data_IF_525576089743
#
_entry.id   IF_525576089743
#
_cell.length_a   1.000
_cell.length_b   1.000
_cell.length_c   1.000
_cell.angle_alpha   90.00
_cell.angle_beta   90.00
_cell.angle_gamma   90.00
#
_symmetry.space_group_name_H-M   'P 1'
#
loop_
_entity.id
_entity.type
_entity.pdbx_description
1 polymer ?
#
# COMPACT_ATOMS: atom_id res chain seq x y z
N UNK A 1 -0.16 -16.12 -22.25
CA UNK A 1 -0.02 -16.97 -20.95
C UNK A 1 -0.18 -15.66 -19.92
N UNK A 2 -1.23 -15.78 -19.04
CA UNK A 2 -1.49 -15.17 -17.74
C UNK A 2 -0.43 -15.38 -16.75
N UNK A 3 0.49 -16.41 -16.98
CA UNK A 3 1.87 -16.43 -16.29
C UNK A 3 2.95 -15.70 -16.81
N UNK A 4 3.15 -15.23 -18.04
CA UNK A 4 4.09 -14.39 -19.02
C UNK A 4 3.91 -12.93 -18.14
N UNK A 5 2.30 -12.48 -18.68
CA UNK A 5 1.95 -11.30 -18.04
C UNK A 5 2.34 -11.11 -16.00
N UNK A 6 1.92 -11.84 -15.48
CA UNK A 6 2.38 -11.60 -13.95
C UNK A 6 4.06 -11.51 -14.00
N UNK A 7 4.59 -12.40 -15.03
CA UNK A 7 6.36 -11.87 -15.13
C UNK A 7 6.48 -10.73 -15.25
N UNK A 8 6.12 -10.02 -16.52
CA UNK A 8 6.27 -8.94 -17.43
C UNK A 8 5.67 -7.51 -16.73
N UNK A 9 4.64 -7.97 -15.60
CA UNK A 9 3.89 -7.16 -14.93
C UNK A 9 5.08 -6.28 -13.49
N UNK A 10 5.33 -7.30 -12.97
CA UNK A 10 6.33 -7.13 -11.72
C UNK A 10 7.75 -7.07 -11.95
N UNK A 11 8.29 -7.49 -13.28
CA UNK A 11 9.64 -7.41 -13.79
C UNK A 11 9.54 -5.85 -14.24
N UNK A 12 8.67 -5.67 -15.13
CA UNK A 12 8.71 -3.79 -15.69
C UNK A 12 8.89 -2.95 -14.41
N UNK A 13 7.45 -3.30 -13.53
CA UNK A 13 7.26 -2.48 -12.19
C UNK A 13 8.43 -2.30 -11.92
N UNK A 14 9.32 -3.32 -11.63
CA UNK A 14 10.89 -3.48 -10.68
C UNK A 14 11.67 -2.36 -11.70
N UNK A 15 11.62 -2.79 -13.16
CA UNK A 15 13.15 -2.23 -13.72
C UNK A 15 12.58 -0.50 -13.84
N UNK A 16 11.00 -0.24 -13.46
CA UNK A 16 10.56 1.04 -13.11
C UNK A 16 10.43 1.69 -12.18
N UNK A 17 10.88 1.62 -10.48
CA UNK A 17 10.31 1.55 -9.66
C UNK A 17 10.85 3.35 -9.81
N UNK A 18 10.15 3.37 -9.06
CA UNK A 18 10.11 4.97 -8.60
C UNK A 18 10.35 5.96 -10.18
N UNK A 19 10.22 5.39 -11.41
CA UNK A 19 10.69 6.55 -12.31
C UNK A 19 9.61 7.29 -12.35
N UNK A 20 8.13 6.93 -11.64
CA UNK A 20 6.92 7.76 -12.23
C UNK A 20 7.00 7.98 -13.82
N UNK A 21 6.84 6.68 -14.90
CA UNK A 21 6.93 7.08 -16.27
C UNK A 21 5.12 6.62 -16.49
N UNK A 22 4.58 7.72 -17.01
CA UNK A 22 3.08 7.62 -17.43
C UNK A 22 3.02 6.81 -18.09
N UNK A 23 3.84 6.02 -19.17
CA UNK A 23 3.27 5.00 -19.98
C UNK A 23 3.50 3.91 -19.61
N UNK A 24 4.25 3.62 -18.61
CA UNK A 24 4.88 1.82 -17.67
C UNK A 24 3.42 2.37 -17.30
N UNK A 25 2.86 3.52 -16.19
CA UNK A 25 1.61 2.98 -15.54
C UNK A 25 0.63 2.73 -16.43
N UNK A 26 -0.21 3.20 -17.78
CA UNK A 26 -0.92 3.36 -18.60
C UNK A 26 -0.27 1.43 -18.70
N UNK A 27 0.39 1.38 -19.38
CA UNK A 27 0.63 -0.42 -19.99
C UNK A 27 0.31 -1.54 -18.40
N UNK A 28 0.64 -0.43 -17.37
CA UNK A 28 0.10 -2.08 -16.47
C UNK A 28 -1.11 -1.85 -15.93
N UNK A 29 -1.72 -0.94 -15.67
CA UNK A 29 -3.67 -0.08 -15.38
C UNK A 29 -4.03 -0.67 -17.11
N UNK A 30 -3.81 -0.85 -17.90
CA UNK A 30 -4.77 -1.64 -19.02
C UNK A 30 -4.57 -2.90 -18.86
N UNK A 31 -3.71 -3.94 -18.42
CA UNK A 31 -3.56 -5.06 -17.71
C UNK A 31 -4.64 -5.34 -16.57
N UNK A 32 -4.33 -4.09 -15.05
CA UNK A 32 -5.16 -4.11 -14.32
C UNK A 32 -6.96 -4.36 -14.48
N UNK A 33 -7.18 -3.66 -15.57
CA UNK A 33 -8.60 -3.16 -16.31
C UNK A 33 -8.95 -4.72 -16.62
N UNK A 34 -7.90 -5.31 -17.10
CA UNK A 34 -8.67 -6.87 -18.06
C UNK A 34 -9.43 -7.89 -16.67
N UNK A 35 -9.46 -6.69 -15.47
CA UNK A 35 -10.24 -7.71 -14.36
C UNK A 35 -9.93 -9.40 -14.24
N UNK A 36 -8.20 -9.56 -14.30
CA UNK A 36 -7.88 -11.03 -14.37
C UNK A 36 -7.31 -11.57 -12.41
N UNK A 37 -7.78 -12.32 -11.79
CA UNK A 37 -7.34 -12.00 -10.44
C UNK A 37 -6.22 -11.97 -10.15
N UNK A 38 -5.23 -13.26 -11.13
CA UNK A 38 -3.46 -13.10 -10.79
C UNK A 38 -3.24 -11.93 -11.84
N UNK A 39 -3.39 -11.69 -12.88
CA UNK A 39 -2.20 -10.79 -13.73
C UNK A 39 -2.93 -9.16 -13.17
N UNK A 40 -3.95 -8.86 -12.49
CA UNK A 40 -4.08 -7.99 -12.22
C UNK A 40 -3.22 -7.52 -10.45
N UNK A 41 -3.45 -8.84 -9.65
CA UNK A 41 -2.84 -8.83 -8.83
C UNK A 41 -1.04 -8.13 -8.74
N UNK A 42 -0.87 -8.66 -10.01
CA UNK A 42 0.36 -8.34 -10.34
C UNK A 42 1.05 -7.18 -11.05
N UNK A 43 -0.10 -6.54 -11.51
CA UNK A 43 -0.45 -4.96 -12.46
C UNK A 43 -0.52 -3.62 -11.31
N UNK A 44 -1.53 -4.39 -10.41
CA UNK A 44 -1.38 -3.57 -9.01
C UNK A 44 -0.10 -3.29 -8.66
N UNK A 45 0.75 -4.22 -8.31
CA UNK A 45 1.94 -4.19 -7.70
C UNK A 45 2.82 -3.21 -8.14
N UNK A 46 3.12 -3.87 -9.67
CA UNK A 46 4.02 -3.05 -9.97
C UNK A 46 3.66 -1.34 -10.88
N UNK A 47 2.29 -1.09 -10.55
CA UNK A 47 1.32 0.12 -10.46
C UNK A 47 2.50 0.90 -9.65
N UNK A 48 2.60 0.31 -8.36
CA UNK A 48 2.72 1.37 -7.14
C UNK A 48 4.09 1.50 -7.25
N UNK A 49 5.11 0.07 -7.41
CA UNK A 49 6.39 0.61 -7.77
C UNK A 49 7.06 1.47 -8.71
N UNK A 50 5.85 1.64 -9.77
CA UNK A 50 6.49 2.73 -10.73
C UNK A 50 6.44 4.29 -9.98
N UNK A 51 5.26 4.15 -9.26
CA UNK A 51 4.53 5.18 -9.03
C UNK A 51 5.03 5.49 -7.50
N UNK A 52 5.98 4.73 -6.48
CA UNK A 52 6.66 4.85 -5.15
C UNK A 52 7.35 6.09 -5.51
N UNK A 53 6.05 6.81 -3.86
CA UNK A 53 7.00 7.68 -3.35
C UNK A 53 6.04 9.43 -3.96
N UNK A 54 5.56 9.02 -5.16
CA UNK A 54 5.24 10.41 -6.07
C UNK A 54 4.48 10.83 -5.29
N UNK A 55 3.30 10.72 -4.51
CA UNK A 55 1.92 11.11 -4.26
C UNK A 55 0.96 11.20 -5.36
N UNK A 56 1.26 10.85 -6.80
CA UNK A 56 0.34 11.06 -7.59
C UNK A 56 -1.16 11.19 -7.41
N UNK A 57 -1.96 12.10 -7.24
CA UNK A 57 -3.31 12.03 -6.97
C UNK A 57 -3.77 11.49 -7.96
N UNK A 58 -3.84 11.75 -9.32
CA UNK A 58 -4.73 10.67 -10.19
C UNK A 58 -4.15 9.48 -10.22
N UNK A 59 -3.10 8.69 -9.88
CA UNK A 59 -2.96 7.22 -9.35
C UNK A 59 -3.67 6.98 -8.40
N UNK A 60 -3.46 7.78 -7.41
CA UNK A 60 -4.29 7.25 -5.86
C UNK A 60 -5.75 7.54 -6.23
N UNK A 61 -6.42 8.16 -6.66
CA UNK A 61 -7.98 8.04 -6.73
C UNK A 61 -8.10 6.75 -8.17
N UNK A 62 -6.98 6.69 -8.61
CA UNK A 62 -7.46 5.34 -9.89
C UNK A 62 -7.57 4.13 -9.17
N UNK A 63 -6.47 3.90 -8.22
CA UNK A 63 -6.20 3.01 -7.71
C UNK A 63 -7.15 2.75 -6.17
N UNK A 64 -7.68 3.62 -5.75
CA UNK A 64 -8.66 3.81 -4.56
C UNK A 64 -10.13 3.17 -4.95
N UNK A 65 -10.65 3.95 -6.47
CA UNK A 65 -12.00 3.57 -7.20
C UNK A 65 -11.72 2.16 -7.58
N UNK A 66 -10.61 1.94 -7.88
CA UNK A 66 -10.98 0.23 -8.76
C UNK A 66 -10.95 -0.87 -6.98
N UNK A 67 -10.32 -0.11 -6.23
CA UNK A 67 -10.08 -0.99 -5.18
C UNK A 67 -11.42 -1.11 -4.34
N UNK A 68 -12.39 -0.46 -4.73
CA UNK A 68 -13.68 -0.57 -4.03
C UNK A 68 -15.13 -0.89 -4.88
N UNK A 69 -14.61 -1.15 -6.49
CA UNK A 69 -14.87 -1.56 -7.57
C UNK A 69 -15.14 -3.20 -8.06
N UNK A 70 -14.14 -3.76 -7.54
CA UNK A 70 -13.71 -5.15 -7.59
C UNK A 70 -13.71 -6.19 -6.51
N UNK A 71 -14.71 -7.26 -6.93
CA UNK A 71 -14.95 -8.57 -6.03
C UNK A 71 -13.45 -9.46 -6.05
N UNK A 72 -12.43 -8.52 -6.15
CA UNK A 72 -11.22 -10.05 -6.54
C UNK A 72 -10.50 -8.99 -5.01
N UNK A 73 -10.48 -10.20 -3.95
CA UNK A 73 -9.44 -9.54 -2.43
C UNK A 73 -8.10 -9.59 -2.80
N UNK A 74 -7.61 -10.23 -4.16
CA UNK A 74 -6.24 -10.19 -4.67
C UNK A 74 -6.03 -8.92 -5.27
N UNK A 75 -6.73 -8.11 -5.98
CA UNK A 75 -6.57 -6.95 -6.54
C UNK A 75 -6.73 -6.29 -5.53
N UNK A 76 -7.57 -5.86 -4.75
CA UNK A 76 -7.77 -5.15 -3.96
C UNK A 76 -6.83 -5.04 -2.74
N UNK A 77 -6.11 -5.79 -2.61
CA UNK A 77 -4.50 -5.78 -1.73
C UNK A 77 -3.54 -5.26 -2.55
N UNK A 78 -3.25 -6.13 -3.53
CA UNK A 78 -2.55 -5.22 -5.00
C UNK A 78 -3.02 -3.80 -4.57
N UNK A 79 -3.74 -3.17 -4.72
CA UNK A 79 -4.27 -1.84 -4.79
C UNK A 79 -3.90 -1.01 -3.94
N UNK A 80 -4.64 -1.49 -2.41
CA UNK A 80 -4.02 -0.97 -1.44
C UNK A 80 -2.47 -1.09 -0.81
N UNK A 81 -1.56 -2.18 -1.19
CA UNK A 81 -0.61 -2.13 -0.98
C UNK A 81 0.51 -0.94 -2.12
N UNK A 82 -0.34 -0.94 -3.21
CA UNK A 82 0.31 0.33 -4.30
C UNK A 82 0.25 1.39 -4.27
N UNK A 83 -1.01 1.70 -3.23
CA UNK A 83 -1.07 3.06 -2.46
C UNK A 83 -0.20 3.53 -1.56
N UNK A 84 0.15 2.56 -0.73
CA UNK A 84 0.89 2.50 0.65
C UNK A 84 2.65 2.79 -0.20
N UNK A 85 2.86 2.36 -1.57
CA UNK A 85 4.11 2.45 -2.02
C UNK A 85 4.03 4.20 -2.39
N UNK A 86 3.02 4.35 -3.17
CA UNK A 86 2.92 5.75 -3.72
C UNK A 86 3.08 7.10 -2.64
N UNK A 87 2.61 6.69 -1.34
CA UNK A 87 2.56 7.44 -0.61
C UNK A 87 4.04 7.00 0.48
N UNK A 88 4.59 6.45 0.66
CA UNK A 88 6.06 6.15 0.50
C UNK A 88 6.90 7.70 0.91
N UNK A 89 7.04 7.64 2.53
CA UNK A 89 7.98 9.25 2.91
C UNK A 89 6.89 9.92 2.39
N UNK A 90 5.68 10.29 2.39
CA UNK A 90 4.60 11.51 2.47
C UNK A 90 4.07 12.14 3.62
N UNK A 91 4.53 11.44 4.85
CA UNK A 91 4.11 11.77 6.23
C UNK A 91 2.90 12.44 6.52
N UNK A 92 2.35 13.96 6.38
CA UNK A 92 1.15 14.27 6.82
C UNK A 92 0.36 14.33 5.68
N UNK A 93 1.16 14.49 4.85
CA UNK A 93 0.57 14.32 2.89
C UNK A 93 -0.37 13.06 2.82
N UNK A 94 0.18 12.09 3.23
CA UNK A 94 -0.59 10.94 3.40
C UNK A 94 -1.82 10.58 4.10
N UNK A 95 -2.04 11.61 5.15
CA UNK A 95 -2.98 11.72 5.88
C UNK A 95 -4.49 10.95 5.30
N UNK A 96 -4.83 11.84 5.16
CA UNK A 96 -6.31 11.86 4.29
C UNK A 96 -6.38 10.16 4.05
N UNK A 97 -5.45 10.05 3.16
CA UNK A 97 -6.27 8.73 2.77
C UNK A 97 -5.73 7.48 3.62
N UNK A 98 -4.81 7.58 4.79
CA UNK A 98 -4.45 6.71 5.64
C UNK A 98 -5.66 6.61 6.66
N UNK A 99 -6.61 7.53 6.71
CA UNK A 99 -7.58 7.94 7.15
C UNK A 99 -9.10 6.98 6.69
N UNK A 100 -8.95 7.25 5.40
CA UNK A 100 -10.27 6.85 4.48
C UNK A 100 -10.37 5.34 4.68
N UNK A 101 -9.17 4.47 4.06
CA UNK A 101 -8.28 3.40 4.45
C UNK A 101 -8.33 3.18 5.74
N UNK A 102 -7.84 3.36 6.45
CA UNK A 102 -8.37 2.49 8.07
C UNK A 102 -9.68 2.56 8.81
N UNK A 103 -10.27 3.44 7.84
CA UNK A 103 -11.62 3.30 8.80
C UNK A 103 -13.06 2.50 7.50
N UNK A 104 -12.06 1.70 6.58
CA UNK A 104 -12.99 1.44 5.42
C UNK A 104 -13.51 0.44 6.24
N UNK A 105 -15.12 -0.22 5.81
CA UNK A 105 -15.20 -1.43 5.97
C UNK A 105 -14.88 -2.65 5.50
N UNK A 106 -13.98 -2.66 4.75
CA UNK A 106 -12.94 -4.16 4.59
C UNK A 106 -11.79 -4.29 4.87
N UNK A 107 -11.69 -5.10 5.66
CA UNK A 107 -10.65 -5.25 6.45
C UNK A 107 -9.55 -5.17 5.65
N UNK A 108 -9.12 -5.67 4.16
CA UNK A 108 -8.25 -5.81 3.42
C UNK A 108 -7.76 -3.99 2.98
N UNK A 109 -8.46 -3.38 2.99
CA UNK A 109 -8.35 -1.98 2.53
C UNK A 109 -8.03 -0.96 4.72
N UNK A 110 -7.81 -1.82 5.66
CA UNK A 110 -7.71 -1.29 6.52
C UNK A 110 -6.25 -2.15 6.68
N UNK A 111 -5.95 -3.09 6.47
CA UNK A 111 -4.85 -4.12 6.70
C UNK A 111 -3.87 -3.37 5.77
N UNK A 112 -3.82 -2.97 4.53
CA UNK A 112 -3.33 -2.01 3.97
C UNK A 112 -3.37 -0.60 4.46
N UNK A 113 -3.81 -0.14 5.06
CA UNK A 113 -3.80 1.23 5.46
C UNK A 113 -2.86 1.48 6.87
N UNK A 114 -2.67 0.11 7.20
CA UNK A 114 -1.40 -0.10 8.29
C UNK A 114 0.11 -0.30 7.72
N UNK A 115 -0.32 -0.62 6.57
CA UNK A 115 1.26 -0.64 5.89
C UNK A 115 1.93 0.70 5.29
N UNK A 116 0.19 1.93 4.63
CA UNK A 116 0.83 2.87 4.19
C UNK A 116 1.77 3.75 5.10
N UNK A 117 0.86 3.61 6.74
CA UNK A 117 0.95 4.40 7.85
C UNK A 117 2.62 4.11 7.90
N UNK A 118 2.86 3.03 7.94
CA UNK A 118 4.23 2.30 8.13
C UNK A 118 5.38 3.06 7.05
N UNK A 119 5.22 3.15 6.05
CA UNK A 119 5.83 3.39 4.54
C UNK A 119 6.00 5.27 4.95
N UNK A 120 4.36 5.73 4.97
CA UNK A 120 4.70 6.99 5.01
C UNK A 120 5.42 7.84 6.14
N UNK A 121 5.55 7.03 7.25
CA UNK A 121 6.18 7.46 7.89
C UNK A 121 7.96 6.76 8.41
N UNK A 122 8.29 5.97 7.37
CA UNK A 122 9.25 5.05 7.48
C UNK A 122 10.47 5.84 7.89
N UNK A 123 11.25 5.42 9.28
CA UNK A 123 12.13 5.49 9.80
C UNK A 123 11.88 7.31 10.58
N UNK A 124 10.67 8.14 10.66
CA UNK A 124 10.60 9.30 11.40
C UNK A 124 10.79 8.96 12.63
N UNK A 125 9.81 7.87 13.36
CA UNK A 125 9.95 7.70 14.50
C UNK A 125 8.66 8.34 15.13
N UNK A 126 7.48 8.80 14.10
CA UNK A 126 6.30 9.95 14.43
C UNK A 126 5.68 9.56 15.76
N UNK A 127 5.59 9.78 16.99
CA UNK A 127 4.30 9.62 17.47
C UNK A 127 2.84 9.20 17.10
N UNK A 128 2.33 10.12 16.47
CA UNK A 128 1.11 9.83 15.96
C UNK A 128 1.05 8.71 15.22
N UNK A 129 1.98 8.46 14.53
CA UNK A 129 1.75 7.45 13.65
C UNK A 129 1.89 5.80 14.34
N UNK A 130 3.18 5.82 15.42
CA UNK A 130 3.39 5.06 16.93
C UNK A 130 1.82 4.46 17.35
N UNK A 131 1.14 5.81 17.79
CA UNK A 131 -0.17 5.70 18.67
C UNK A 131 -1.07 5.03 17.61
N UNK A 132 -1.50 5.57 16.34
CA UNK A 132 -2.41 4.51 15.64
C UNK A 132 -1.97 3.32 15.32
N UNK A 133 -1.20 2.83 15.21
CA UNK A 133 -0.32 1.77 14.77
C UNK A 133 -0.82 0.49 16.01
N UNK A 134 -0.67 1.14 17.11
CA UNK A 134 -0.28 0.51 18.82
C UNK A 134 -2.16 0.26 18.91
N UNK A 135 -2.72 1.59 18.45
CA UNK A 135 -4.30 1.13 19.14
C UNK A 135 -4.51 0.31 17.91
N UNK A 136 -4.31 0.21 16.69
CA UNK A 136 -5.38 -0.51 15.56
C UNK A 136 -4.49 -2.70 15.86
N UNK A 137 -3.44 -2.43 16.57
CA UNK A 137 -2.65 -3.55 17.00
C UNK A 137 -3.72 -4.30 18.16
N UNK A 138 -4.66 -3.48 18.63
CA UNK A 138 -5.44 -4.49 19.91
C UNK A 138 -6.88 -4.10 19.58
N UNK A 139 -7.17 -3.33 19.25
CA UNK A 139 -8.93 -2.60 18.61
C UNK A 139 -9.28 -3.26 17.35
N UNK A 140 -8.43 -3.42 16.24
CA UNK A 140 -9.63 -3.81 15.22
C UNK A 140 -9.51 -5.62 15.01
N UNK A 141 -10.76 -5.90 14.70
CA UNK A 141 -11.64 -7.41 14.88
C UNK A 141 -10.70 -8.25 13.78
N UNK A 142 -10.07 -7.70 13.23
CA UNK A 142 -9.01 -8.95 11.82
C UNK A 142 -7.87 -8.48 12.35
N UNK A 143 -7.39 -10.26 12.75
CA UNK A 143 -6.09 -10.53 12.66
C UNK A 143 -5.17 -10.13 11.93
N UNK A 144 -5.05 -9.90 10.53
CA UNK A 144 -4.42 -9.40 9.51
C UNK A 144 -4.01 -8.27 10.14
N UNK A 145 -5.31 -7.00 9.89
CA UNK A 145 -4.84 -5.99 10.26
C UNK A 145 -4.18 -5.67 11.09
N UNK A 146 -4.47 -6.32 12.39
CA UNK A 146 -3.50 -6.19 14.14
C UNK A 146 -1.85 -6.73 13.56
N UNK A 147 -2.00 -7.66 13.14
CA UNK A 147 -0.38 -8.00 12.58
C UNK A 147 0.14 -7.45 11.43
N UNK A 148 -0.56 -6.44 10.83
CA UNK A 148 -0.04 -5.28 9.86
C UNK A 148 0.75 -4.50 10.69
N UNK A 149 -0.42 -4.08 11.60
CA UNK A 149 -0.07 -2.47 12.58
C UNK A 149 0.96 -2.91 13.35
N UNK A 150 1.38 -4.13 13.79
CA UNK A 150 2.38 -4.41 14.53
C UNK A 150 4.10 -4.42 13.45
N UNK A 151 3.69 -4.98 12.45
CA UNK A 151 4.79 -4.90 11.24
C UNK A 151 5.53 -3.34 11.43
N UNK A 152 3.81 -3.25 10.80
CA UNK A 152 4.44 -1.71 10.67
C UNK A 152 5.23 -0.23 11.61
N UNK A 153 5.06 -0.96 12.85
CA UNK A 153 5.81 0.06 14.33
C UNK A 153 7.40 -0.48 13.07
N UNK A 154 7.95 -1.43 13.29
CA UNK A 154 9.38 -1.85 12.58
C UNK A 154 9.62 -0.47 11.44
N UNK A 155 8.65 -0.34 10.29
CA UNK A 155 9.19 0.70 9.31
C UNK A 155 9.45 1.84 10.18
N UNK A 156 8.55 2.36 11.03
CA UNK A 156 8.01 3.87 11.70
C UNK A 156 9.59 4.18 12.43
N UNK A 157 10.27 3.03 13.09
CA UNK A 157 11.34 2.58 14.30
C UNK A 157 12.30 2.19 13.68
N UNK A 158 12.50 2.52 12.29
CA UNK A 158 13.60 1.26 11.48
C UNK A 158 15.45 2.41 11.85
N UNK A 159 14.71 3.35 12.37
CA UNK A 159 15.86 4.77 12.60
C UNK A 159 16.23 5.02 14.43
N UNK A 160 15.37 3.88 15.01
CA UNK A 160 15.59 3.92 16.57
C UNK A 160 15.19 2.47 16.78
N UNK A 161 15.91 1.47 16.46
CA UNK A 161 15.30 0.01 16.60
C UNK A 161 15.29 -0.28 18.34
N UNK A 162 16.18 0.66 19.31
CA UNK A 162 16.09 0.07 20.98
C UNK A 162 14.48 1.02 21.23
N UNK A 163 14.25 1.26 20.60
CA UNK A 163 12.93 1.77 21.07
C UNK A 163 11.61 1.26 20.97
N UNK A 164 11.68 0.27 20.03
CA UNK A 164 11.27 -1.03 19.73
C UNK A 164 10.47 -1.97 20.64
N UNK A 165 11.09 -2.59 21.78
CA UNK A 165 10.96 -3.51 22.82
C UNK A 165 10.19 -2.80 24.02
N UNK A 166 10.12 -0.96 23.87
CA UNK A 166 9.37 -0.25 24.95
C UNK A 166 8.32 0.28 24.49
N UNK A 167 7.37 -0.38 23.29
CA UNK A 167 6.36 0.16 22.92
C UNK A 167 5.60 -1.29 22.77
N UNK A 168 5.82 -2.27 22.37
CA UNK A 168 5.57 -3.74 22.38
C UNK A 168 5.31 -4.39 23.49
#
# INVERSE_FOLDING_TARGET
SEVHQVGACLGLGLTAMGSADPVVYEDLRNTLFQDSAVSGEAAGYGMGLVMTGSGDETAVNDLLSYAKDTSHEKIIRACGMALALIQFRREQEAEPIIDQMANDQDAILRYCAMFMTGLAYCGTSRSSAIRRLLHFSVSDVSDDVRRAAVISLGFVLCNSPHRLPGVL
#
